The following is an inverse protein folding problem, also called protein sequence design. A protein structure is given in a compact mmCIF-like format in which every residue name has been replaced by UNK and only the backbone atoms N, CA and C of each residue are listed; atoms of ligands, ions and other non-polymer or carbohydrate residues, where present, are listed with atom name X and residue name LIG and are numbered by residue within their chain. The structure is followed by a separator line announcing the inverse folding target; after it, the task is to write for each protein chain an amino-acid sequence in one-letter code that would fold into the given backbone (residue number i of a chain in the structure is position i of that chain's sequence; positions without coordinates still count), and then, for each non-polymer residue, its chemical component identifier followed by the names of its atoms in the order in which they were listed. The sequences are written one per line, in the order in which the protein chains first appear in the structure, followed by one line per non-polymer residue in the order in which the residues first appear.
data_IF_382914260409
#
_entry.id   IF_382914260409
#
_cell.length_a   1.000
_cell.length_b   1.000
_cell.length_c   1.000
_cell.angle_alpha   90.00
_cell.angle_beta   90.00
_cell.angle_gamma   90.00
#
_symmetry.space_group_name_H-M   'P 1'
#
loop_
_entity.id
_entity.type
_entity.pdbx_description
1 polymer ?
#
# COMPACT_ATOMS: atom_id res chain seq x y z
N UNK A 1 22.99 -5.18 -6.36
CA UNK A 1 22.55 -5.89 -7.43
C UNK A 1 21.57 -6.59 -6.31
N UNK A 2 20.11 -6.93 -6.57
CA UNK A 2 19.05 -7.84 -6.00
C UNK A 2 19.30 -9.06 -5.66
N UNK A 3 18.90 -9.75 -4.50
CA UNK A 3 18.43 -11.01 -4.12
C UNK A 3 17.52 -11.69 -5.56
N UNK A 4 18.18 -13.10 -5.38
CA UNK A 4 17.08 -13.80 -6.09
C UNK A 4 15.65 -13.80 -5.63
N UNK A 5 14.59 -13.69 -6.32
CA UNK A 5 12.96 -13.48 -5.75
C UNK A 5 12.30 -14.23 -6.79
N UNK A 6 11.50 -15.06 -6.13
CA UNK A 6 10.51 -16.05 -7.03
C UNK A 6 8.93 -15.66 -7.13
N UNK A 7 8.51 -15.61 -8.35
CA UNK A 7 6.22 -15.53 -8.15
C UNK A 7 5.99 -16.48 -9.11
N UNK A 8 4.82 -16.89 -9.07
CA UNK A 8 3.97 -17.31 -9.54
C UNK A 8 2.97 -16.93 -10.51
N UNK A 9 3.23 -17.42 -11.99
CA UNK A 9 2.13 -16.73 -13.07
C UNK A 9 0.68 -17.25 -12.91
N UNK A 10 -0.18 -15.90 -13.39
CA UNK A 10 -1.14 -16.29 -13.64
C UNK A 10 -2.04 -17.81 -14.66
N UNK A 11 -2.63 -18.75 -14.01
CA UNK A 11 -3.36 -20.14 -15.11
C UNK A 11 -3.92 -19.68 -16.58
N UNK A 12 -3.67 -20.21 -17.35
CA UNK A 12 -4.31 -20.15 -18.61
C UNK A 12 -5.84 -19.69 -18.31
N UNK A 13 -6.03 -18.68 -19.65
CA UNK A 13 -7.13 -18.21 -19.15
C UNK A 13 -8.40 -19.50 -19.79
N UNK A 14 -9.58 -19.77 -19.10
CA UNK A 14 -10.33 -20.81 -19.43
C UNK A 14 -11.59 -21.16 -18.23
N UNK A 15 -13.00 -21.65 -18.52
CA UNK A 15 -13.89 -21.51 -17.97
C UNK A 15 -13.88 -22.16 -16.64
N UNK A 16 -12.68 -22.75 -16.68
CA UNK A 16 -12.53 -23.97 -15.38
C UNK A 16 -10.83 -23.55 -15.04
N UNK A 17 -10.79 -22.31 -15.14
CA UNK A 17 -9.36 -21.94 -14.30
C UNK A 17 -9.00 -20.89 -14.38
N UNK A 18 -8.74 -20.77 -12.49
CA UNK A 18 -8.90 -19.68 -11.76
C UNK A 18 -7.54 -19.55 -11.15
N UNK A 19 -7.24 -18.71 -10.55
CA UNK A 19 -6.29 -18.55 -9.20
C UNK A 19 -7.07 -18.70 -7.84
N UNK A 20 -5.80 -19.97 -6.88
CA UNK A 20 -6.89 -20.12 -6.00
C UNK A 20 -6.84 -18.96 -4.97
N UNK A 21 -6.35 -18.12 -4.64
CA UNK A 21 -6.46 -17.02 -4.07
C UNK A 21 -6.41 -15.35 -4.80
N UNK A 22 -7.68 -14.53 -4.70
CA UNK A 22 -6.87 -12.83 -5.23
C UNK A 22 -7.33 -12.36 -3.56
N UNK A 23 -6.47 -11.78 -3.20
CA UNK A 23 -6.49 -10.91 -1.73
C UNK A 23 -7.03 -9.22 -2.59
N UNK A 24 -7.92 -8.42 -2.24
CA UNK A 24 -8.46 -7.39 -2.28
C UNK A 24 -8.28 -6.40 -0.78
N UNK A 25 -7.67 -5.61 -1.34
CA UNK A 25 -7.34 -4.16 -0.19
C UNK A 25 -7.47 -2.82 -0.89
N UNK A 26 -7.48 -1.91 0.10
CA UNK A 26 -7.52 -0.31 -0.41
C UNK A 26 -7.50 0.48 0.64
N UNK A 27 -6.92 1.75 1.00
CA UNK A 27 -7.12 2.79 1.83
C UNK A 27 -6.07 2.15 2.91
N UNK A 28 -4.90 1.68 2.30
CA UNK A 28 -3.54 1.14 3.35
C UNK A 28 -2.99 2.01 3.43
N UNK A 29 -3.26 3.12 4.38
CA UNK A 29 -1.99 3.99 5.13
C UNK A 29 -0.82 3.44 5.17
N UNK A 30 0.33 4.11 6.48
CA UNK A 30 1.44 3.52 6.87
C UNK A 30 1.50 3.48 8.14
N UNK A 31 1.09 2.65 9.01
CA UNK A 31 0.19 2.52 10.43
C UNK A 31 1.00 1.21 10.74
N UNK A 32 0.38 0.72 11.94
CA UNK A 32 1.06 -0.17 12.56
C UNK A 32 -0.34 -1.46 12.32
N UNK A 33 -1.59 -0.79 12.22
CA UNK A 33 -2.61 -1.67 11.47
C UNK A 33 -2.67 -2.30 9.97
N UNK A 34 -1.69 -1.13 9.46
CA UNK A 34 -1.36 -1.64 8.04
C UNK A 34 -0.83 -3.13 8.11
N UNK A 35 0.72 -3.27 8.88
CA UNK A 35 1.14 -4.18 8.95
C UNK A 35 0.97 -5.14 9.63
N UNK A 36 -0.57 -4.90 10.43
CA UNK A 36 -1.32 -6.57 10.87
C UNK A 36 -1.92 -6.89 9.94
N UNK A 37 -2.84 -5.64 8.61
CA UNK A 37 -3.91 -5.88 7.62
C UNK A 37 -2.56 -6.93 6.36
N UNK A 38 -1.33 -6.32 6.39
CA UNK A 38 -0.70 -7.12 5.67
C UNK A 38 -0.15 -8.74 6.03
N UNK A 39 0.32 -8.82 7.54
CA UNK A 39 0.56 -10.34 7.96
C UNK A 39 -0.73 -11.06 7.70
N UNK A 40 -1.98 -10.48 7.82
CA UNK A 40 -2.96 -11.34 7.60
C UNK A 40 -3.37 -11.76 5.87
N UNK A 41 -2.39 -10.70 4.62
CA UNK A 41 -2.80 -10.84 3.69
C UNK A 41 -2.06 -12.49 3.27
N UNK A 42 -0.17 -12.27 3.80
CA UNK A 42 0.68 -12.92 3.51
C UNK A 42 0.18 -14.05 4.17
N UNK A 43 -0.23 -14.33 5.12
CA UNK A 43 -0.82 -15.61 5.82
C UNK A 43 -1.55 -16.47 5.06
N UNK A 44 -2.61 -15.67 3.70
CA UNK A 44 -3.43 -16.16 3.26
C UNK A 44 -3.11 -16.49 1.94
N UNK A 45 -1.38 -16.22 1.64
CA UNK A 45 -0.80 -16.88 0.51
C UNK A 45 -1.50 -16.43 -0.57
N UNK A 46 -2.26 -15.48 -0.94
CA UNK A 46 -2.71 -14.63 -2.74
C UNK A 46 -1.93 -15.09 -3.29
N UNK A 47 -2.19 -15.56 -4.71
CA UNK A 47 -1.44 -15.35 -6.11
C UNK A 47 -1.75 -14.18 -6.86
N UNK A 48 -2.36 -13.13 -6.18
CA UNK A 48 -2.69 -11.78 -6.79
C UNK A 48 -3.64 -11.10 -5.81
N UNK A 49 -2.85 -9.71 -5.68
CA UNK A 49 -2.94 -8.68 -4.78
C UNK A 49 -3.76 -7.17 -5.33
N UNK A 50 -4.72 -7.32 -5.42
CA UNK A 50 -5.74 -6.23 -6.45
C UNK A 50 -5.85 -5.03 -5.11
N UNK A 51 -5.33 -4.20 -5.45
CA UNK A 51 -4.82 -2.81 -4.74
C UNK A 51 -6.42 -1.47 -4.97
N UNK A 52 -7.56 -0.89 -4.58
CA UNK A 52 -7.91 -0.20 -4.88
C UNK A 52 -7.66 1.26 -3.94
N UNK A 53 -7.19 2.06 -4.80
CA UNK A 53 -6.78 3.68 -4.29
C UNK A 53 -6.07 3.77 -3.09
N UNK A 54 -5.95 4.93 -2.85
CA UNK A 54 -5.28 5.48 -1.64
C UNK A 54 -4.32 4.78 -1.05
N UNK A 55 -2.82 5.17 -1.39
CA UNK A 55 -2.00 3.97 -1.24
C UNK A 55 -1.13 4.16 0.23
N UNK A 56 -0.72 5.79 0.27
CA UNK A 56 0.26 5.94 0.59
C UNK A 56 -0.42 7.23 1.99
N UNK A 57 -1.07 7.99 1.46
CA UNK A 57 -2.03 8.98 2.07
C UNK A 57 -0.84 10.20 2.13
N UNK A 58 0.16 10.31 1.57
CA UNK A 58 1.44 10.93 1.18
C UNK A 58 0.83 12.60 1.37
N UNK A 59 -0.43 13.01 0.68
CA UNK A 59 -1.32 13.99 0.67
C UNK A 59 -1.42 14.46 2.33
N UNK A 60 -1.71 13.55 3.82
CA UNK A 60 -2.02 13.84 4.93
C UNK A 60 -0.90 14.78 5.53
N UNK A 61 0.15 14.45 4.86
CA UNK A 61 1.03 15.44 5.61
C UNK A 61 1.37 16.77 4.73
N UNK A 62 2.24 17.46 5.10
CA UNK A 62 2.81 19.15 4.72
C UNK A 62 4.40 18.87 4.39
N UNK A 63 4.53 19.29 2.89
CA UNK A 63 5.91 19.45 2.79
C UNK A 63 7.33 18.89 3.77
N UNK A 64 7.44 19.27 5.00
CA UNK A 64 8.19 19.72 5.83
C UNK A 64 8.12 18.34 6.83
N UNK A 65 7.12 17.39 6.35
CA UNK A 65 6.92 15.74 6.82
C UNK A 65 5.88 15.73 8.15
N UNK A 66 5.07 17.30 8.92
CA UNK A 66 4.38 17.06 9.30
C UNK A 66 3.01 16.81 9.51
N UNK A 67 2.65 15.63 9.45
CA UNK A 67 1.32 15.45 9.15
C UNK A 67 -0.22 15.30 10.24
N UNK A 68 -0.90 14.91 9.65
CA UNK A 68 -2.30 14.97 10.53
C UNK A 68 -3.42 14.05 10.32
N UNK A 69 -4.22 13.21 10.75
CA UNK A 69 -5.28 12.09 10.47
C UNK A 69 -6.11 12.68 9.48
N UNK A 70 -6.57 14.51 9.49
CA UNK A 70 -7.61 15.10 8.70
C UNK A 70 -6.57 16.06 8.74
N UNK A 71 -6.40 16.73 6.90
CA UNK A 71 -5.53 17.49 6.42
C UNK A 71 -6.43 18.62 6.39
N UNK A 72 -7.79 18.49 6.25
CA UNK A 72 -8.59 20.02 5.90
C UNK A 72 -8.76 20.44 7.75
N UNK A 73 -8.82 19.71 8.97
CA UNK A 73 -9.09 20.07 10.22
C UNK A 73 -7.85 20.21 10.84
N UNK A 74 -6.58 20.24 10.44
CA UNK A 74 -5.84 20.35 10.91
C UNK A 74 -4.80 21.73 10.16
N UNK A 75 -5.22 21.61 8.92
CA UNK A 75 -4.39 22.48 7.72
C UNK A 75 -5.51 23.52 7.04
N UNK A 76 -6.80 24.45 7.94
CA UNK A 76 -7.10 24.58 7.31
C UNK A 76 -6.68 26.15 6.29
N UNK A 77 -5.44 26.81 7.02
CA UNK A 77 -4.94 27.75 6.57
C UNK A 77 -3.77 27.73 5.49
N UNK A 78 -3.57 26.37 4.47
CA UNK A 78 -2.56 26.04 3.78
C UNK A 78 -3.02 26.50 2.41
N UNK A 79 -3.26 27.47 1.92
CA UNK A 79 -3.30 27.83 0.88
C UNK A 79 -1.55 28.18 0.75
N UNK A 80 -1.15 28.11 -0.67
CA UNK A 80 -1.92 27.70 -1.99
C UNK A 80 -2.40 26.64 -2.21
N UNK A 81 -1.80 25.03 -1.83
CA UNK A 81 -1.64 24.10 -2.77
C UNK A 81 -2.31 23.14 -1.40
N UNK A 82 -2.71 21.72 -1.76
CA UNK A 82 -2.91 20.65 -0.34
C UNK A 82 -1.36 20.15 -1.14
N UNK A 83 -0.56 20.15 -0.10
CA UNK A 83 0.62 19.65 0.17
C UNK A 83 0.53 17.90 0.26
N UNK A 84 2.24 17.47 -0.06
CA UNK A 84 2.47 15.84 -0.11
C UNK A 84 3.48 15.73 0.52
N UNK A 85 3.99 15.05 1.52
CA UNK A 85 5.18 14.76 2.03
C UNK A 85 5.50 13.49 0.97
N UNK A 86 6.22 13.18 -0.03
CA UNK A 86 6.52 11.75 -1.11
C UNK A 86 7.30 11.00 -0.43
N UNK A 87 8.20 11.82 0.27
CA UNK A 87 9.03 10.41 0.89
C UNK A 87 8.49 8.88 1.87
N UNK A 88 6.78 9.35 2.14
CA UNK A 88 6.02 8.30 1.97
C UNK A 88 5.70 7.21 1.43
N UNK A 89 5.90 7.79 0.17
CA UNK A 89 5.58 6.43 -1.23
C UNK A 89 7.32 5.52 -1.16
N UNK A 90 8.13 6.08 -0.60
CA UNK A 90 9.65 5.32 -0.71
C UNK A 90 9.54 4.51 0.92
N UNK A 91 8.60 5.12 1.84
CA UNK A 91 8.82 4.34 2.99
C UNK A 91 7.39 2.71 2.76
N UNK A 92 6.68 3.22 2.00
CA UNK A 92 5.37 2.44 2.02
C UNK A 92 6.31 1.16 1.04
N UNK A 93 6.61 1.43 0.13
CA UNK A 93 7.10 0.48 -0.87
C UNK A 93 8.53 0.01 -0.33
N UNK A 94 9.04 0.09 0.31
CA UNK A 94 10.28 -0.62 1.24
C UNK A 94 9.68 -1.61 1.93
N UNK A 95 8.66 -1.22 2.77
CA UNK A 95 7.82 -1.95 4.20
C UNK A 95 7.35 -3.10 3.69
N UNK A 96 6.82 -2.91 1.98
CA UNK A 96 5.61 -4.15 1.05
C UNK A 96 6.45 -4.98 0.61
N UNK A 97 7.98 -4.48 0.00
CA UNK A 97 9.30 -5.63 -0.24
C UNK A 97 9.48 -6.13 0.81
N UNK A 98 10.01 -5.76 2.21
CA UNK A 98 10.19 -6.24 3.25
C UNK A 98 8.87 -7.60 3.55
N UNK A 99 8.06 -7.51 3.43
CA UNK A 99 6.91 -8.47 3.68
C UNK A 99 6.64 -9.30 3.07
N UNK A 100 7.16 -9.18 1.65
CA UNK A 100 6.33 -10.21 0.01
C UNK A 100 8.07 -11.00 0.04
N UNK A 101 8.57 -10.86 0.76
CA UNK A 101 9.74 -11.99 0.53
C UNK A 101 10.03 -13.42 0.78
#
# INVERSE_FOLDING_TARGET
MSDIYYFRTMPNSGPKSYSGKVAVVGDLVLTYNTTTTINHLTSNEPDLLVWIGDVTYANLCLTNGTGSDCYHCSFPQTPPIHETYQPRWDYWGRIWFLKFQ
#
